data_IF_085327305673
#
_entry.id   IF_085327305673
#
_cell.length_a   1.000
_cell.length_b   1.000
_cell.length_c   1.000
_cell.angle_alpha   90.00
_cell.angle_beta   90.00
_cell.angle_gamma   90.00
#
_symmetry.space_group_name_H-M   'P 1'
#
loop_
_entity.id
_entity.type
_entity.pdbx_description
1 polymer ?
#
# COMPACT_ATOMS: atom_id res chain seq x y z
N UNK A 1 -32.00 -13.73 -24.79
CA UNK A 1 -31.79 -14.41 -23.86
C UNK A 1 -30.85 -14.87 -23.90
N UNK A 2 -30.00 -14.35 -22.70
CA UNK A 2 -28.23 -14.69 -22.29
C UNK A 2 -28.80 -16.01 -21.50
N UNK A 3 -27.66 -17.06 -22.25
CA UNK A 3 -28.35 -18.65 -21.77
C UNK A 3 -27.60 -18.24 -20.31
N UNK A 4 -28.18 -18.81 -19.51
CA UNK A 4 -27.20 -18.87 -18.03
C UNK A 4 -25.88 -19.79 -17.98
N UNK A 5 -25.02 -18.96 -17.84
CA UNK A 5 -23.60 -20.08 -17.58
C UNK A 5 -23.91 -21.04 -16.60
N UNK A 6 -23.01 -22.33 -17.37
CA UNK A 6 -23.11 -23.75 -16.53
C UNK A 6 -22.27 -23.58 -15.32
N UNK A 7 -22.28 -24.16 -14.27
CA UNK A 7 -21.69 -24.15 -12.78
C UNK A 7 -20.38 -24.28 -13.61
N UNK A 8 -20.24 -25.52 -14.23
CA UNK A 8 -18.65 -25.73 -14.88
C UNK A 8 -18.11 -24.52 -15.73
N UNK A 9 -18.61 -23.85 -16.53
CA UNK A 9 -18.19 -22.65 -16.90
C UNK A 9 -18.32 -21.74 -16.13
N UNK A 10 -18.64 -22.01 -14.87
CA UNK A 10 -18.36 -20.28 -13.39
C UNK A 10 -17.10 -20.62 -13.15
N UNK A 11 -17.40 -21.76 -12.79
CA UNK A 11 -15.89 -22.42 -12.20
C UNK A 11 -14.63 -22.38 -13.09
N UNK A 12 -14.86 -22.99 -14.16
CA UNK A 12 -12.95 -22.33 -15.21
C UNK A 12 -12.93 -20.65 -15.09
N UNK A 13 -14.33 -19.96 -15.29
CA UNK A 13 -13.39 -18.57 -15.21
C UNK A 13 -13.10 -18.17 -13.81
N UNK A 14 -13.36 -18.66 -12.66
CA UNK A 14 -12.65 -18.59 -11.27
C UNK A 14 -11.76 -18.76 -11.39
N UNK A 15 -11.22 -20.24 -12.04
CA UNK A 15 -10.25 -20.34 -11.76
C UNK A 15 -9.12 -19.69 -13.12
N UNK A 16 -9.58 -19.00 -13.71
CA UNK A 16 -8.76 -18.68 -14.55
C UNK A 16 -8.64 -17.16 -14.36
N UNK A 17 -8.91 -16.40 -12.91
CA UNK A 17 -9.30 -15.14 -12.66
C UNK A 17 -10.05 -14.29 -13.15
N UNK A 18 -11.21 -14.81 -13.99
CA UNK A 18 -11.95 -14.16 -14.31
C UNK A 18 -13.35 -13.75 -13.50
N UNK A 19 -12.78 -13.27 -12.39
CA UNK A 19 -13.77 -12.98 -11.58
C UNK A 19 -14.98 -11.99 -11.93
N UNK A 20 -15.02 -10.96 -12.26
CA UNK A 20 -16.24 -10.46 -12.76
C UNK A 20 -17.19 -10.96 -13.48
N UNK A 21 -16.72 -11.96 -14.27
CA UNK A 21 -17.43 -13.02 -15.43
C UNK A 21 -18.36 -14.15 -15.15
N UNK A 22 -17.72 -14.87 -14.25
CA UNK A 22 -17.86 -15.55 -12.84
C UNK A 22 -19.12 -15.34 -11.82
N UNK A 23 -19.12 -13.84 -11.46
CA UNK A 23 -20.11 -13.75 -10.26
C UNK A 23 -21.10 -13.70 -10.78
N UNK A 24 -21.89 -13.29 -11.92
CA UNK A 24 -23.55 -12.83 -12.09
C UNK A 24 -24.09 -14.70 -12.19
N UNK A 25 -23.06 -15.82 -12.40
CA UNK A 25 -23.31 -17.32 -12.39
C UNK A 25 -23.67 -17.80 -11.26
N UNK A 26 -22.38 -17.71 -9.92
CA UNK A 26 -22.21 -17.91 -8.18
C UNK A 26 -23.69 -16.82 -7.53
N UNK A 27 -23.95 -15.68 -7.85
CA UNK A 27 -24.92 -15.04 -7.32
C UNK A 27 -26.22 -15.72 -7.87
N UNK A 28 -26.32 -15.84 -8.54
CA UNK A 28 -27.92 -17.07 -9.01
C UNK A 28 -27.72 -18.32 -8.62
N UNK A 29 -26.59 -19.27 -7.78
CA UNK A 29 -26.27 -20.30 -7.72
C UNK A 29 -26.76 -20.37 -5.88
N UNK A 30 -26.35 -19.17 -5.20
CA UNK A 30 -26.96 -18.66 -4.05
C UNK A 30 -28.33 -18.29 -3.70
N UNK A 31 -28.43 -17.89 -4.75
CA UNK A 31 -30.35 -17.38 -4.64
C UNK A 31 -31.13 -18.89 -4.83
N UNK A 32 -30.38 -20.26 -5.42
CA UNK A 32 -31.47 -21.19 -5.07
C UNK A 32 -30.66 -22.04 -3.92
N UNK A 33 -29.83 -21.81 -3.55
CA UNK A 33 -29.30 -22.69 -1.98
C UNK A 33 -28.00 -21.85 -1.39
N UNK A 34 -28.69 -20.61 -0.55
CA UNK A 34 -28.26 -19.50 0.07
C UNK A 34 -27.04 -19.79 1.17
N UNK A 35 -27.47 -21.03 2.13
CA UNK A 35 -26.20 -21.40 2.81
C UNK A 35 -25.39 -22.99 2.29
N UNK A 36 -25.07 -23.02 1.05
CA UNK A 36 -24.02 -23.96 0.35
C UNK A 36 -22.71 -23.16 0.76
N UNK A 37 -21.82 -23.93 1.13
CA UNK A 37 -20.82 -23.14 1.38
C UNK A 37 -19.95 -23.05 0.12
N UNK A 38 -19.78 -23.53 -0.56
CA UNK A 38 -18.72 -23.65 -1.86
C UNK A 38 -19.49 -22.27 -2.49
N UNK A 39 -20.51 -22.22 -3.00
CA UNK A 39 -21.30 -21.05 -3.22
C UNK A 39 -21.16 -20.18 -2.78
N UNK A 40 -21.10 -20.08 -1.07
CA UNK A 40 -20.89 -18.73 -0.81
C UNK A 40 -19.60 -18.26 -0.79
N UNK A 41 -18.15 -19.33 -0.73
CA UNK A 41 -17.01 -19.17 -1.28
C UNK A 41 -16.78 -18.25 -2.31
N UNK A 42 -17.06 -19.08 -3.19
CA UNK A 42 -17.01 -18.67 -5.05
C UNK A 42 -17.26 -17.29 -5.68
N UNK A 43 -18.76 -17.09 -4.54
CA UNK A 43 -19.15 -15.52 -4.48
C UNK A 43 -18.52 -14.53 -3.86
N UNK A 44 -18.13 -14.94 -2.66
CA UNK A 44 -17.25 -13.85 -1.77
C UNK A 44 -16.03 -13.41 -2.31
N UNK A 45 -15.42 -14.82 -2.77
CA UNK A 45 -14.19 -14.20 -3.60
C UNK A 45 -14.25 -13.70 -4.96
N UNK A 46 -14.96 -14.01 -5.57
CA UNK A 46 -15.50 -12.96 -6.68
C UNK A 46 -16.04 -11.38 -6.18
N UNK A 47 -16.72 -11.66 -5.21
CA UNK A 47 -16.87 -9.81 -4.61
C UNK A 47 -15.39 -9.06 -4.71
N UNK A 48 -14.72 -10.36 -3.33
CA UNK A 48 -13.47 -9.57 -2.63
C UNK A 48 -12.94 -8.96 -4.13
N UNK A 49 -12.39 -9.53 -5.43
CA UNK A 49 -11.90 -9.37 -6.24
C UNK A 49 -12.08 -8.22 -7.28
N UNK A 50 -13.34 -8.45 -6.75
CA UNK A 50 -14.26 -6.73 -8.16
C UNK A 50 -14.40 -5.85 -6.86
N UNK A 51 -13.72 -5.83 -5.69
CA UNK A 51 -13.61 -4.66 -5.03
C UNK A 51 -15.00 -4.37 -3.87
N UNK A 52 -15.83 -5.37 -4.35
CA UNK A 52 -17.32 -5.23 -3.05
C UNK A 52 -16.81 -6.25 -2.10
N UNK A 53 -16.31 -5.53 -0.69
CA UNK A 53 -15.45 -5.84 0.47
C UNK A 53 -16.71 -6.53 1.34
N UNK A 54 -18.05 -5.70 0.97
CA UNK A 54 -19.20 -5.59 2.12
C UNK A 54 -19.44 -7.01 1.80
N UNK A 55 -19.83 -7.17 0.88
CA UNK A 55 -20.54 -8.01 0.15
C UNK A 55 -19.94 -9.34 0.09
N UNK A 56 -18.42 -9.46 -0.20
CA UNK A 56 -17.83 -10.26 0.16
C UNK A 56 -17.49 -11.21 1.84
N UNK A 57 -17.30 -9.86 2.90
CA UNK A 57 -17.44 -10.72 3.58
C UNK A 57 -18.75 -11.17 4.48
N UNK A 58 -19.59 -10.49 4.05
CA UNK A 58 -21.16 -11.49 3.90
C UNK A 58 -21.51 -13.09 3.68
N UNK A 59 -20.87 -12.80 2.47
CA UNK A 59 -21.05 -14.32 1.70
C UNK A 59 -19.94 -15.62 2.37
N UNK A 60 -18.33 -14.62 2.66
CA UNK A 60 -17.47 -15.30 3.42
C UNK A 60 -17.49 -15.77 4.60
N UNK A 61 -18.15 -14.78 5.64
CA UNK A 61 -18.69 -15.40 6.68
C UNK A 61 -19.64 -16.81 6.91
N UNK A 62 -20.27 -16.88 6.07
CA UNK A 62 -21.26 -18.30 5.55
C UNK A 62 -20.04 -19.27 5.56
N UNK A 63 -19.42 -19.15 4.45
CA UNK A 63 -18.19 -20.21 4.52
C UNK A 63 -17.56 -20.65 5.39
N UNK A 64 -16.83 -19.76 6.37
CA UNK A 64 -16.42 -20.08 7.06
C UNK A 64 -17.04 -20.74 8.64
N UNK A 65 -18.61 -20.50 8.69
CA UNK A 65 -19.25 -21.31 9.50
C UNK A 65 -18.70 -22.75 9.14
N UNK A 66 -19.23 -22.63 8.14
CA UNK A 66 -19.20 -24.04 7.15
C UNK A 66 -17.86 -24.77 7.28
N UNK A 67 -16.82 -24.04 7.69
CA UNK A 67 -15.10 -24.65 7.94
C UNK A 67 -14.72 -24.79 6.64
N UNK A 68 -14.83 -24.24 5.74
CA UNK A 68 -14.30 -24.24 4.20
C UNK A 68 -13.34 -23.20 4.39
N UNK A 69 -12.19 -23.82 3.93
CA UNK A 69 -10.92 -23.56 4.42
C UNK A 69 -10.14 -22.55 3.87
N UNK A 70 -10.79 -22.41 2.42
CA UNK A 70 -10.18 -20.91 1.46
C UNK A 70 -11.43 -19.64 2.31
N UNK A 71 -11.44 -19.55 3.25
CA UNK A 71 -12.90 -18.55 2.87
C UNK A 71 -12.51 -17.94 4.45
N UNK A 72 -11.22 -18.67 5.37
CA UNK A 72 -10.32 -18.06 6.26
C UNK A 72 -9.67 -16.88 6.06
N UNK A 73 -8.92 -17.56 5.12
CA UNK A 73 -7.79 -16.51 4.15
C UNK A 73 -8.32 -15.33 3.26
N UNK A 74 -9.62 -15.13 2.55
CA UNK A 74 -10.05 -14.41 2.03
C UNK A 74 -11.09 -13.58 2.72
N UNK A 75 -12.05 -14.01 4.18
CA UNK A 75 -12.32 -13.33 5.42
C UNK A 75 -11.09 -12.58 6.10
N UNK A 76 -10.22 -12.84 6.48
CA UNK A 76 -9.15 -12.12 6.84
C UNK A 76 -8.15 -10.98 6.16
N UNK A 77 -7.96 -11.36 4.61
CA UNK A 77 -8.00 -10.45 3.54
C UNK A 77 -9.15 -9.00 3.55
N UNK A 78 -10.23 -9.35 3.66
CA UNK A 78 -11.48 -8.67 3.87
C UNK A 78 -11.61 -7.71 5.00
N UNK A 79 -11.27 -8.28 6.03
CA UNK A 79 -10.91 -7.78 7.53
C UNK A 79 -9.79 -6.76 7.25
N UNK A 80 -8.84 -7.10 6.70
CA UNK A 80 -7.89 -6.39 6.77
C UNK A 80 -7.76 -4.86 6.04
N UNK A 81 -8.28 -5.20 4.84
CA UNK A 81 -9.11 -3.79 4.05
C UNK A 81 -9.78 -3.21 4.70
N UNK A 82 -10.92 -3.71 5.93
CA UNK A 82 -11.55 -3.05 6.03
C UNK A 82 -11.39 -2.49 7.95
N UNK A 83 -10.18 -2.69 8.10
CA UNK A 83 -9.45 -1.85 9.49
C UNK A 83 -10.17 -2.72 10.51
N UNK A 84 -10.25 -4.05 10.35
CA UNK A 84 -10.59 -4.70 11.57
C UNK A 84 -9.93 -5.96 11.64
N UNK A 85 -8.86 -5.31 12.19
CA UNK A 85 -7.07 -6.20 12.51
C UNK A 85 -7.45 -7.12 13.08
N UNK A 86 -7.93 -7.43 14.20
CA UNK A 86 -8.24 -8.59 15.34
C UNK A 86 -9.07 -9.26 14.65
N UNK A 87 -9.93 -9.50 13.81
CA UNK A 87 -11.13 -9.82 13.43
C UNK A 87 -10.23 -10.78 12.08
N UNK A 88 -9.07 -10.24 11.62
CA UNK A 88 -8.45 -10.85 10.88
C UNK A 88 -7.03 -11.74 11.37
N UNK A 89 -6.70 -11.24 12.75
CA UNK A 89 -5.69 -11.94 12.87
C UNK A 89 -6.40 -13.34 13.16
N UNK A 90 -7.63 -13.37 13.43
CA UNK A 90 -8.06 -14.26 14.26
C UNK A 90 -8.16 -15.53 12.52
N UNK A 91 -8.85 -14.75 11.90
CA UNK A 91 -8.91 -15.34 10.36
C UNK A 91 -7.54 -16.22 9.94
N UNK A 92 -6.50 -15.19 9.96
CA UNK A 92 -5.24 -15.98 9.61
C UNK A 92 -4.68 -17.35 10.92
N UNK A 93 -4.90 -16.91 11.95
CA UNK A 93 -4.29 -17.74 12.88
C UNK A 93 -4.98 -19.54 12.74
N UNK A 94 -6.78 -19.27 12.56
CA UNK A 94 -7.46 -20.43 11.64
C UNK A 94 -6.96 -20.74 10.66
N UNK A 95 -6.65 -20.22 9.82
CA UNK A 95 -6.35 -20.15 8.41
C UNK A 95 -4.79 -21.51 8.54
N UNK A 96 -3.91 -20.86 8.96
CA UNK A 96 -2.38 -21.31 9.72
C UNK A 96 -2.86 -22.54 10.48
N UNK A 97 -3.57 -22.56 11.00
CA UNK A 97 -3.85 -24.10 11.62
C UNK A 97 -3.94 -24.93 11.28
N UNK A 98 -4.98 -24.46 10.27
CA UNK A 98 -5.45 -25.93 9.14
C UNK A 98 -4.66 -26.07 8.18
N UNK A 99 -4.06 -25.10 8.01
CA UNK A 99 -2.56 -25.55 7.05
C UNK A 99 -1.47 -26.31 7.36
N UNK A 100 -1.04 -26.07 8.74
CA UNK A 100 0.14 -26.82 9.68
C UNK A 100 -0.63 -28.23 9.97
N UNK A 101 -1.87 -28.32 10.05
CA UNK A 101 -2.46 -29.66 10.06
C UNK A 101 -1.98 -30.56 8.68
N UNK A 102 -2.08 -29.91 7.85
CA UNK A 102 -1.95 -30.29 6.32
C UNK A 102 -0.47 -30.30 5.82
N UNK A 103 0.36 -30.20 6.85
CA UNK A 103 1.87 -29.48 6.29
C UNK A 103 1.90 -29.23 5.29
N UNK A 104 1.28 -28.14 4.70
CA UNK A 104 1.13 -26.93 3.65
C UNK A 104 2.23 -25.97 4.41
N UNK A 105 2.91 -25.09 3.23
CA UNK A 105 3.19 -23.65 3.81
C UNK A 105 2.43 -22.67 4.45
N UNK A 106 2.71 -22.17 5.76
CA UNK A 106 2.00 -21.43 6.19
C UNK A 106 2.97 -19.65 6.21
N UNK A 107 4.05 -19.66 5.92
CA UNK A 107 4.85 -18.64 5.81
C UNK A 107 4.35 -17.49 5.32
N UNK A 108 3.33 -17.61 4.29
CA UNK A 108 2.86 -16.23 3.61
C UNK A 108 1.74 -15.89 4.51
N UNK A 109 1.16 -16.43 5.20
CA UNK A 109 -0.06 -16.32 6.23
C UNK A 109 0.83 -15.64 7.32
N UNK A 110 1.60 -15.99 7.77
CA UNK A 110 2.23 -15.63 9.81
C UNK A 110 2.43 -14.29 8.80
N UNK A 111 2.97 -13.55 7.89
CA UNK A 111 3.10 -12.52 7.45
C UNK A 111 1.77 -11.59 7.50
N UNK A 112 0.95 -12.02 7.15
CA UNK A 112 -0.38 -11.52 6.97
C UNK A 112 -0.91 -11.36 8.03
N UNK A 113 -0.70 -12.45 9.11
CA UNK A 113 -1.23 -12.24 11.02
C UNK A 113 -0.03 -10.62 11.09
N UNK A 114 1.14 -11.72 11.35
CA UNK A 114 2.09 -10.16 11.32
C UNK A 114 1.42 -8.91 11.48
N UNK A 115 0.88 -8.35 9.80
CA UNK A 115 0.36 -6.53 9.88
C UNK A 115 -0.86 -7.02 10.45
N UNK A 116 -1.97 -8.15 10.30
CA UNK A 116 -2.95 -7.34 10.88
C UNK A 116 -2.72 -7.13 12.36
N UNK A 117 -1.95 -7.82 13.00
CA UNK A 117 -1.40 -7.25 14.68
C UNK A 117 -0.95 -5.95 14.73
N UNK A 118 0.24 -5.71 13.66
CA UNK A 118 0.94 -4.37 13.61
C UNK A 118 -0.60 -3.25 13.43
N UNK A 119 -1.35 -3.80 12.66
CA UNK A 119 -3.01 -3.26 11.92
C UNK A 119 -3.43 -2.33 13.62
N UNK A 120 -3.72 -3.07 14.08
CA UNK A 120 -4.42 -3.28 15.62
C UNK A 120 -3.72 -2.42 16.17
N UNK A 121 -2.20 -2.52 16.84
CA UNK A 121 -1.28 -1.15 17.52
C UNK A 121 -1.86 -0.27 17.05
N UNK A 122 -1.65 0.16 15.56
CA UNK A 122 -1.59 1.09 14.80
C UNK A 122 -3.00 1.75 15.47
N UNK A 123 -4.15 1.60 15.39
CA UNK A 123 -5.08 1.72 15.57
C UNK A 123 -5.42 2.50 16.77
N UNK A 124 -4.69 1.89 17.70
CA UNK A 124 -4.72 2.06 19.28
C UNK A 124 -4.36 3.39 18.91
N UNK A 125 -3.27 3.77 18.74
CA UNK A 125 -2.59 5.39 18.35
C UNK A 125 -2.96 6.52 16.84
N UNK A 126 -4.26 6.05 16.70
CA UNK A 126 -4.65 6.82 15.61
C UNK A 126 -4.41 8.72 15.98
N UNK A 127 -3.51 9.20 15.51
CA UNK A 127 -3.49 10.71 15.35
C UNK A 127 -4.88 11.47 14.85
N UNK A 128 -5.44 12.39 15.61
CA UNK A 128 -6.62 13.12 15.09
C UNK A 128 -5.59 14.31 14.39
N UNK A 129 -6.51 13.85 12.73
CA UNK A 129 -5.69 15.34 11.80
C UNK A 129 -7.54 15.48 11.53
N UNK A 130 -6.86 16.88 11.17
CA UNK A 130 -8.03 17.44 10.28
C UNK A 130 -7.77 17.47 8.92
N UNK A 131 -9.01 16.69 8.33
CA UNK A 131 -8.97 17.21 6.73
C UNK A 131 -9.49 18.22 6.16
N UNK A 132 -8.82 18.65 5.79
CA UNK A 132 -9.34 20.40 5.08
C UNK A 132 -9.86 19.78 3.75
N UNK A 133 -9.47 19.23 2.79
CA UNK A 133 -10.04 18.92 1.64
C UNK A 133 -9.42 17.78 1.33
N UNK A 134 -9.69 17.22 0.13
CA UNK A 134 -9.60 16.01 -0.79
C UNK A 134 -9.83 16.29 -2.46
N UNK A 135 -8.58 15.47 -3.33
CA UNK A 135 -8.92 15.71 -4.36
C UNK A 135 -8.41 14.42 -5.21
N UNK A 136 -9.56 13.49 -6.07
CA UNK A 136 -9.04 12.54 -6.82
C UNK A 136 -8.66 12.76 -8.06
N UNK A 137 -6.81 12.38 -7.84
CA UNK A 137 -6.14 12.39 -9.47
C UNK A 137 -5.89 11.18 -9.95
N UNK A 138 -5.02 11.29 -10.99
CA UNK A 138 -3.93 10.00 -11.57
C UNK A 138 -3.07 9.97 -10.70
N UNK A 139 -2.97 8.92 -10.49
CA UNK A 139 -1.91 8.35 -9.90
C UNK A 139 -0.32 8.58 -10.57
N UNK A 140 0.06 9.07 -12.02
CA UNK A 140 1.11 9.40 -12.65
C UNK A 140 1.08 10.94 -12.53
N UNK A 141 -0.08 11.65 -12.03
CA UNK A 141 -0.19 12.98 -12.46
C UNK A 141 -0.49 13.44 -10.97
N UNK A 142 -0.31 12.88 -9.58
CA UNK A 142 -0.49 13.83 -7.99
C UNK A 142 0.42 14.30 -7.94
N UNK A 143 1.40 14.82 -8.48
CA UNK A 143 2.36 16.03 -8.04
C UNK A 143 1.32 17.78 -8.50
N UNK A 144 0.69 17.27 -9.11
CA UNK A 144 0.19 18.77 -9.95
C UNK A 144 -1.03 19.33 -9.35
N UNK A 145 -1.35 18.32 -8.35
CA UNK A 145 -2.17 18.53 -7.05
C UNK A 145 -1.50 19.47 -6.19
N UNK A 146 -0.22 19.44 -6.09
CA UNK A 146 0.54 20.28 -4.93
C UNK A 146 0.72 21.87 -5.08
N UNK A 147 0.13 22.59 -4.33
CA UNK A 147 0.45 24.27 -4.65
C UNK A 147 1.57 24.60 -3.12
N UNK A 148 3.17 24.18 -3.10
CA UNK A 148 4.45 24.50 -2.30
C UNK A 148 4.44 25.86 -2.40
N UNK A 149 5.19 26.37 -1.34
CA UNK A 149 5.53 27.29 -1.26
C UNK A 149 7.19 27.30 -1.42
N UNK A 150 7.93 28.12 -2.26
CA UNK A 150 9.34 27.90 -2.09
C UNK A 150 10.00 27.63 -1.08
N UNK A 151 9.67 27.88 0.01
CA UNK A 151 10.41 27.45 1.12
C UNK A 151 10.15 25.89 1.82
N UNK A 152 9.06 25.18 0.96
CA UNK A 152 9.18 23.89 1.32
C UNK A 152 9.65 23.17 0.48
N UNK A 153 10.82 23.36 -0.62
CA UNK A 153 11.42 22.97 -2.23
C UNK A 153 10.62 22.49 -3.02
N UNK A 154 11.04 21.97 -3.96
CA UNK A 154 10.39 21.62 -4.77
C UNK A 154 10.34 19.98 -5.92
N UNK A 155 8.80 19.72 -6.01
CA UNK A 155 9.28 18.06 -6.63
C UNK A 155 9.11 17.64 -7.97
N UNK A 156 9.18 16.83 -8.54
CA UNK A 156 8.99 16.64 -9.88
C UNK A 156 9.16 15.47 -10.12
N UNK A 157 8.30 14.17 -10.82
CA UNK A 157 9.06 13.25 -11.41
C UNK A 157 9.88 12.80 -12.20
N UNK A 158 10.69 12.03 -11.62
CA UNK A 158 12.10 11.66 -11.80
C UNK A 158 12.35 11.68 -13.32
N UNK A 159 11.23 11.31 -14.46
CA UNK A 159 11.84 11.14 -15.91
C UNK A 159 11.99 13.03 -16.34
N UNK A 160 10.90 13.57 -15.66
CA UNK A 160 11.01 15.07 -16.53
C UNK A 160 12.57 15.87 -15.62
N UNK A 161 12.75 15.24 -14.24
CA UNK A 161 13.64 15.61 -13.87
C UNK A 161 15.11 15.53 -14.07
N UNK A 162 15.37 14.37 -14.66
CA UNK A 162 16.89 13.53 -15.08
C UNK A 162 16.43 13.77 -16.93
N UNK A 163 15.35 13.78 -17.46
CA UNK A 163 15.01 13.95 -19.00
C UNK A 163 15.36 12.75 -19.18
N UNK A 164 15.19 11.51 -18.32
CA UNK A 164 15.50 9.92 -19.16
C UNK A 164 14.25 9.91 -19.73
N UNK A 165 14.53 8.72 -21.25
CA UNK A 165 13.58 8.17 -21.76
C UNK A 165 13.03 6.93 -21.16
N UNK A 166 13.13 6.57 -19.45
CA UNK A 166 12.62 5.30 -19.38
C UNK A 166 11.49 5.66 -18.29
N UNK A 167 10.23 5.03 -18.14
CA UNK A 167 9.23 4.96 -17.68
C UNK A 167 9.64 4.70 -16.07
N UNK A 168 10.00 5.61 -15.35
CA UNK A 168 10.34 5.34 -13.88
C UNK A 168 9.32 5.99 -12.68
N UNK A 169 8.25 5.08 -12.10
CA UNK A 169 7.36 5.63 -10.86
C UNK A 169 8.22 6.13 -9.44
N UNK A 170 8.90 6.69 -10.37
CA UNK A 170 9.22 7.75 -8.84
C UNK A 170 9.38 9.37 -9.18
N UNK A 171 10.04 9.81 -7.38
CA UNK A 171 9.84 11.03 -7.72
C UNK A 171 11.66 11.85 -7.38
N UNK A 172 11.66 13.30 -7.26
CA UNK A 172 12.88 14.04 -7.22
C UNK A 172 12.23 15.21 -6.08
N UNK A 173 12.99 15.30 -4.83
CA UNK A 173 12.83 16.00 -3.93
C UNK A 173 13.78 17.25 -4.05
N UNK A 174 13.79 18.55 -4.49
CA UNK A 174 15.21 19.60 -4.87
C UNK A 174 14.94 20.35 -3.11
N UNK A 175 16.10 20.63 -2.30
CA UNK A 175 15.99 21.54 -1.27
C UNK A 175 15.50 22.89 -1.89
N UNK A 176 15.18 23.91 -0.78
CA UNK A 176 14.92 25.16 -1.06
C UNK A 176 16.11 25.98 -1.41
N UNK A 177 17.30 25.43 -1.20
CA UNK A 177 18.48 26.37 -1.44
C UNK A 177 18.80 25.55 -2.80
N UNK A 178 17.48 24.96 -3.80
CA UNK A 178 18.42 24.14 -4.86
C UNK A 178 19.49 23.44 -4.65
N UNK A 179 20.36 23.21 -3.76
CA UNK A 179 21.71 22.70 -3.82
C UNK A 179 22.14 21.01 -3.32
N UNK A 180 20.50 20.67 -3.38
CA UNK A 180 20.41 18.86 -2.98
C UNK A 180 19.26 18.25 -3.24
N UNK A 181 19.51 17.43 -3.74
CA UNK A 181 18.17 16.47 -3.91
C UNK A 181 18.33 15.12 -3.74
N UNK A 182 16.66 14.83 -3.41
CA UNK A 182 16.85 12.96 -2.83
C UNK A 182 15.93 12.72 -4.16
N UNK A 183 16.32 11.52 -4.12
CA UNK A 183 14.94 10.99 -5.05
C UNK A 183 15.09 9.03 -5.00
N UNK A 184 14.58 8.74 -6.18
CA UNK A 184 14.18 7.29 -6.06
C UNK A 184 14.89 6.42 -7.57
N UNK A 185 14.89 5.76 -7.40
CA UNK A 185 15.15 4.75 -8.64
C UNK A 185 15.59 3.34 -8.66
N UNK A 186 15.18 2.77 -9.57
CA UNK A 186 15.63 1.06 -9.96
C UNK A 186 17.25 0.92 -9.31
N UNK A 187 17.46 0.43 -8.74
CA UNK A 187 18.95 -0.40 -8.45
C UNK A 187 18.73 -2.26 -9.77
N UNK A 188 20.11 -2.42 -9.98
CA UNK A 188 20.14 -3.72 -10.82
C UNK A 188 19.50 -4.68 -10.53
N UNK A 189 18.78 -5.37 -9.59
CA UNK A 189 17.36 -6.01 -9.49
C UNK A 189 16.46 -5.32 -9.54
N UNK A 190 15.87 -4.56 -10.27
CA UNK A 190 14.67 -3.58 -10.30
C UNK A 190 14.41 -2.96 -8.73
N UNK A 191 15.03 -3.51 -7.84
CA UNK A 191 14.33 -2.53 -6.49
C UNK A 191 14.98 -1.36 -6.64
N UNK A 192 13.59 -0.57 -6.09
CA UNK A 192 13.52 1.07 -6.29
C UNK A 192 14.38 1.56 -4.75
N UNK A 193 15.06 2.05 -4.95
CA UNK A 193 16.39 2.58 -3.67
C UNK A 193 15.93 4.34 -3.62
N UNK A 194 16.40 4.67 -2.60
CA UNK A 194 16.65 6.27 -1.78
C UNK A 194 18.44 6.84 -2.71
N UNK A 195 18.05 7.45 -3.12
CA UNK A 195 19.48 8.15 -3.45
C UNK A 195 19.58 10.05 -3.08
N UNK A 196 20.78 10.12 -3.29
CA UNK A 196 21.27 11.58 -2.96
C UNK A 196 22.59 12.34 -3.70
N UNK A 197 22.12 13.23 -4.17
CA UNK A 197 23.50 14.05 -4.50
C UNK A 197 23.29 15.37 -4.10
N UNK A 198 24.28 16.29 -3.58
CA UNK A 198 24.19 17.44 -3.70
C UNK A 198 25.18 18.26 -4.93
N UNK A 199 24.90 19.85 -5.17
CA UNK A 199 25.31 20.15 -5.81
C UNK A 199 26.67 20.87 -6.11
N UNK A 200 27.32 20.44 -7.21
CA UNK A 200 29.06 20.82 -7.35
C UNK A 200 29.24 22.41 -8.13
N UNK A 201 28.81 23.50 -7.58
CA UNK A 201 28.58 24.64 -8.73
C UNK A 201 27.65 24.87 -9.72
N UNK A 202 27.27 24.35 -10.89
CA UNK A 202 26.80 24.05 -11.68
C UNK A 202 25.79 22.83 -12.33
N UNK A 203 26.69 21.67 -11.54
CA UNK A 203 26.36 20.71 -11.74
C UNK A 203 26.25 19.67 -10.53
N UNK A 204 25.35 18.25 -10.65
CA UNK A 204 25.19 17.43 -9.38
C UNK A 204 26.13 17.00 -9.48
N UNK A 205 26.96 16.19 -8.37
CA UNK A 205 27.88 15.47 -7.99
C UNK A 205 27.44 14.44 -7.51
N UNK A 206 28.59 13.23 -7.62
CA UNK A 206 28.38 11.76 -7.50
C UNK A 206 26.75 11.65 -6.57
N UNK A 207 26.40 10.88 -7.28
CA UNK A 207 25.20 9.64 -6.51
C UNK A 207 25.77 8.95 -5.22
N UNK A 208 24.69 9.33 -4.19
CA UNK A 208 25.09 8.54 -2.88
C UNK A 208 23.88 7.84 -2.84
N UNK A 209 23.39 6.25 -2.39
CA UNK A 209 22.28 5.55 -2.29
C UNK A 209 22.29 6.09 -0.39
N UNK A 210 21.11 5.73 -0.11
CA UNK A 210 20.80 6.06 1.81
C UNK A 210 20.98 4.96 1.84
N UNK A 211 21.59 4.70 3.76
CA UNK A 211 22.10 3.05 4.01
C UNK A 211 20.81 2.49 3.81
N UNK A 212 21.68 1.38 4.20
CA UNK A 212 20.60 0.14 4.60
C UNK A 212 19.60 0.33 5.77
N UNK A 213 19.58 1.05 7.05
CA UNK A 213 18.22 1.48 7.70
C UNK A 213 17.60 2.34 7.48
N UNK A 214 17.39 3.02 6.05
CA UNK A 214 16.92 3.75 5.22
C UNK A 214 16.04 3.09 4.36
N UNK A 215 16.84 2.16 3.29
CA UNK A 215 16.40 1.61 2.26
C UNK A 215 16.24 0.20 2.88
N UNK A 216 15.53 0.16 2.67
CA UNK A 216 14.70 -1.61 3.18
C UNK A 216 15.22 -2.71 2.03
N UNK A 217 14.64 -3.80 2.26
CA UNK A 217 14.67 -4.90 1.72
C UNK A 217 13.71 -5.09 -0.11
N UNK A 218 13.22 -3.92 -0.13
CA UNK A 218 11.94 -4.04 -0.86
C UNK A 218 11.77 -2.51 -1.29
N UNK A 219 10.58 -1.99 -2.13
CA UNK A 219 11.34 -0.73 -2.68
C UNK A 219 11.05 0.63 -1.37
N UNK A 220 11.31 1.52 -1.96
CA UNK A 220 11.63 2.84 -1.23
C UNK A 220 11.50 4.12 -1.94
N UNK A 221 10.50 4.66 -1.96
CA UNK A 221 10.70 5.71 -2.89
C UNK A 221 9.56 6.82 -2.21
N UNK A 222 9.48 7.63 -3.01
CA UNK A 222 8.80 8.91 -3.12
C UNK A 222 9.54 10.18 -1.50
N UNK A 223 10.43 10.61 -1.50
CA UNK A 223 11.54 11.35 -0.46
C UNK A 223 11.12 12.52 -0.78
N UNK A 224 10.53 12.79 1.01
CA UNK A 224 10.92 14.68 1.16
C UNK A 224 11.27 14.92 2.44
N UNK A 225 12.14 15.94 2.47
CA UNK A 225 12.46 16.80 3.30
C UNK A 225 12.27 17.79 4.03
N UNK A 226 11.84 18.11 5.63
CA UNK A 226 11.53 19.21 6.05
C UNK A 226 12.34 20.19 5.72
N UNK A 227 12.34 21.61 6.08
CA UNK A 227 13.23 22.74 5.94
C UNK A 227 14.15 22.52 7.01
N UNK A 228 14.49 22.06 8.33
CA UNK A 228 15.06 21.74 8.67
C UNK A 228 16.65 20.99 8.21
N UNK A 229 16.37 19.92 7.07
CA UNK A 229 17.29 19.90 5.99
C UNK A 229 17.39 18.23 6.73
N UNK A 230 17.30 17.71 7.34
CA UNK A 230 17.81 16.72 8.67
C UNK A 230 16.37 15.59 8.57
N UNK A 231 15.48 16.25 8.56
CA UNK A 231 13.73 14.87 8.98
C UNK A 231 13.21 14.55 7.32
N UNK A 232 13.91 13.47 6.93
CA UNK A 232 13.31 12.68 5.48
C UNK A 232 12.19 11.90 6.50
N UNK A 233 10.90 12.42 5.46
CA UNK A 233 10.00 11.47 4.95
C UNK A 233 10.34 10.38 3.63
N UNK A 234 9.85 9.23 3.55
CA UNK A 234 9.71 8.73 2.50
C UNK A 234 8.26 7.45 2.25
N UNK A 235 8.40 6.62 1.32
CA UNK A 235 7.08 5.55 1.55
C UNK A 235 8.05 3.99 1.77
N UNK A 236 7.85 3.12 1.94
CA UNK A 236 8.80 1.94 1.81
C UNK A 236 7.22 0.77 1.74
N UNK A 237 7.77 -0.50 1.11
CA UNK A 237 6.92 -1.43 1.02
C UNK A 237 7.59 -2.74 1.95
N UNK A 238 8.78 -2.08 2.77
CA UNK A 238 9.61 -3.09 3.76
C UNK A 238 9.16 -2.03 5.27
N UNK A 239 10.10 -2.15 6.10
CA UNK A 239 9.86 -2.25 7.53
C UNK A 239 8.81 -2.58 8.27
N UNK A 240 8.06 -3.56 8.23
CA UNK A 240 6.38 -3.53 8.41
C UNK A 240 5.88 -2.58 8.05
N UNK A 241 5.67 -2.41 7.26
CA UNK A 241 4.14 -2.12 5.60
C UNK A 241 2.93 -2.87 6.13
N UNK A 242 1.64 -2.22 6.42
CA UNK A 242 0.44 -2.26 6.20
C UNK A 242 -0.13 -2.95 5.35
N UNK A 243 0.42 -2.18 3.88
CA UNK A 243 -0.42 -1.99 2.70
C UNK A 243 0.72 -2.81 1.96
N UNK A 244 0.95 -2.11 1.01
CA UNK A 244 2.10 -1.97 -0.28
C UNK A 244 2.95 -0.72 0.44
N UNK A 245 2.84 0.88 -0.70
CA UNK A 245 3.82 1.52 0.41
C UNK A 245 2.98 2.06 1.70
N UNK A 246 4.10 2.26 2.59
CA UNK A 246 3.63 3.06 3.56
C UNK A 246 4.76 4.28 3.77
N UNK A 247 3.95 5.50 4.81
CA UNK A 247 4.95 6.23 5.28
C UNK A 247 6.10 6.55 6.44
N UNK A 248 7.24 6.83 6.10
CA UNK A 248 7.78 6.53 7.29
C UNK A 248 8.93 7.89 7.57
N UNK A 249 9.57 7.98 8.69
CA UNK A 249 9.90 9.22 8.94
C UNK A 249 11.29 8.84 9.32
N UNK A 250 12.47 9.38 9.39
CA UNK A 250 13.90 9.20 9.95
C UNK A 250 14.40 10.78 9.93
N UNK A 251 15.44 10.85 10.86
CA UNK A 251 16.56 12.24 10.90
C UNK A 251 17.72 11.67 10.65
N UNK A 252 18.71 12.42 9.97
CA UNK A 252 20.18 12.49 10.03
C UNK A 252 20.75 12.98 11.07
N UNK A 253 21.59 12.16 11.61
CA UNK A 253 22.63 12.89 12.60
C UNK A 253 23.72 13.65 12.08
N UNK A 254 23.71 15.05 12.07
CA UNK A 254 24.99 15.31 11.50
C UNK A 254 26.42 15.05 12.21
N UNK A 255 25.97 14.70 13.86
CA UNK A 255 26.97 14.32 14.65
C UNK A 255 27.48 13.04 14.57
N UNK A 256 27.11 11.50 14.23
CA UNK A 256 27.26 10.27 13.42
C UNK A 256 27.28 10.31 11.98
N UNK A 257 26.95 11.19 11.33
CA UNK A 257 27.11 10.78 9.64
C UNK A 257 25.93 9.85 8.96
N UNK A 258 24.98 9.44 9.99
CA UNK A 258 23.81 8.51 9.82
C UNK A 258 22.58 9.10 9.89
N UNK A 259 21.52 8.11 9.93
CA UNK A 259 20.44 8.04 9.74
C UNK A 259 20.04 7.35 10.49
N UNK A 260 18.73 8.20 11.65
CA UNK A 260 18.18 7.74 13.24
C UNK A 260 17.57 6.25 12.43
N UNK A 261 16.65 4.94 13.14
CA UNK A 261 15.86 4.08 12.32
C UNK A 261 14.89 4.59 12.18
N UNK A 262 14.33 4.71 11.52
CA UNK A 262 12.85 5.19 10.58
C UNK A 262 11.52 4.29 11.76
N UNK A 263 10.54 5.26 11.78
CA UNK A 263 9.67 5.39 12.25
C UNK A 263 8.45 5.25 11.26
N UNK A 264 7.46 4.64 11.42
CA UNK A 264 6.49 4.37 10.61
C UNK A 264 4.91 5.50 11.14
N UNK A 265 4.37 6.52 10.29
CA UNK A 265 3.64 7.24 10.57
C UNK A 265 2.54 7.16 11.22
N UNK A 266 2.34 5.72 11.46
CA UNK A 266 1.11 5.21 11.73
C UNK A 266 -0.15 5.65 10.98
N UNK A 267 -1.52 5.84 11.51
CA UNK A 267 -2.81 6.39 11.14
C UNK A 267 -2.83 7.48 11.98
N UNK A 268 -3.60 8.43 10.80
CA UNK A 268 -4.40 7.73 9.73
C UNK A 268 -3.69 7.80 8.08
N UNK A 269 -2.39 8.46 8.54
CA UNK A 269 -1.69 8.43 7.07
C UNK A 269 -1.30 7.54 6.47
N UNK A 270 -1.10 6.07 7.34
CA UNK A 270 -0.57 4.74 6.69
C UNK A 270 -1.86 3.69 6.62
N UNK A 271 -2.21 3.07 5.90
CA UNK A 271 -3.70 1.99 5.76
C UNK A 271 -3.18 0.84 4.98
N UNK A 272 -3.94 -0.01 4.86
CA UNK A 272 -3.64 -1.42 4.11
C UNK A 272 -3.71 -1.23 2.85
N UNK A 273 -3.75 -0.23 2.05
CA UNK A 273 -3.79 0.52 1.08
C UNK A 273 -2.08 1.36 0.80
N UNK A 274 -2.18 1.59 -0.33
CA UNK A 274 -0.71 2.61 -0.88
C UNK A 274 -0.33 3.59 -0.32
N UNK A 275 0.12 4.36 0.63
CA UNK A 275 0.48 5.63 0.70
C UNK A 275 1.80 5.91 0.48
N UNK A 276 1.60 6.82 -0.61
CA UNK A 276 2.73 7.02 -1.57
C UNK A 276 3.36 8.27 -1.41
N UNK A 277 2.97 9.23 -0.81
CA UNK A 277 3.93 10.36 -0.70
C UNK A 277 3.31 11.14 0.51
N UNK A 278 4.24 12.02 1.95
CA UNK A 278 3.48 12.89 2.55
C UNK A 278 4.98 14.57 2.04
N UNK A 279 3.82 15.34 2.23
CA UNK A 279 4.41 16.57 2.16
C UNK A 279 4.18 17.55 2.74
N UNK A 280 5.24 18.66 3.67
CA UNK A 280 4.51 19.31 4.92
C UNK A 280 5.26 20.79 4.58
N UNK A 281 4.47 21.96 4.18
CA UNK A 281 4.63 23.25 3.83
C UNK A 281 4.55 24.43 5.05
N UNK A 282 5.36 23.88 5.64
CA UNK A 282 5.42 24.30 7.32
C UNK A 282 5.16 26.22 6.98
N UNK A 283 5.37 26.76 5.91
CA UNK A 283 5.13 28.38 5.55
C UNK A 283 3.52 28.19 5.82
N UNK A 284 2.75 27.59 4.92
CA UNK A 284 1.51 27.23 5.06
C UNK A 284 0.74 26.57 5.92
N UNK A 285 1.23 26.47 6.74
CA UNK A 285 0.91 25.28 8.00
C UNK A 285 0.06 24.29 7.37
N UNK A 286 0.21 23.50 6.44
CA UNK A 286 -0.70 22.77 5.65
C UNK A 286 0.53 21.03 5.39
N UNK A 287 -0.03 19.91 5.06
CA UNK A 287 0.46 18.82 5.31
C UNK A 287 -0.84 18.41 3.73
N UNK A 288 0.13 17.74 2.80
CA UNK A 288 -0.25 16.85 1.70
C UNK A 288 -0.02 15.05 1.67
N UNK A 289 -0.65 14.35 1.81
CA UNK A 289 -0.31 12.75 2.05
C UNK A 289 -1.20 12.32 0.67
N UNK A 290 -0.37 11.26 -0.15
CA UNK A 290 -1.24 10.78 -1.24
C UNK A 290 -1.77 9.06 -0.88
N UNK A 291 -2.93 8.64 -1.40
CA UNK A 291 -3.23 7.64 -0.99
C UNK A 291 -3.81 6.63 -2.13
N UNK A 292 -3.81 5.64 -2.41
CA UNK A 292 -5.40 5.13 -3.26
C UNK A 292 -6.20 4.37 -2.06
N UNK A 293 -6.33 4.26 -1.31
CA UNK A 293 -7.27 3.93 -0.46
C UNK A 293 -8.51 4.39 -0.53
N UNK A 294 -9.48 3.14 -1.44
CA UNK A 294 -10.79 3.23 -1.65
C UNK A 294 -11.12 3.84 -3.36
N UNK A 295 -9.90 4.23 -3.86
CA UNK A 295 -9.76 4.58 -5.20
C UNK A 295 -10.03 3.59 -6.08
N UNK A 296 -10.68 4.09 -7.45
CA UNK A 296 -10.69 2.84 -8.56
C UNK A 296 -8.82 2.90 -8.42
N UNK A 297 -8.53 1.93 -9.49
CA UNK A 297 -7.28 1.28 -9.83
C UNK A 297 -6.22 2.57 -11.18
N UNK A 298 -5.38 2.96 -10.76
CA UNK A 298 -4.78 4.00 -11.28
C UNK A 298 -5.21 5.88 -10.89
N UNK A 299 -6.05 5.84 -9.30
CA UNK A 299 -6.54 6.73 -9.12
C UNK A 299 -5.71 6.99 -7.32
N UNK A 300 -5.38 8.10 -6.86
CA UNK A 300 -4.82 8.65 -5.92
C UNK A 300 -6.06 9.46 -5.15
#
# INVERSE_FOLDING_TARGET
>A
MLLGQSLDQAKKLYNEGQYAEAKPAFERLIKQAPSNPSYNLWYGVCCFETGDLTTAAKHLKVAVKRRTQEAYRYLGEVYLLTYKFDEAAEMFEEYISLLTKKKQDTTPFEARLETANEGSRLLDKVEAVEIIDSLVVDKNDFLSAYTLSEEAGKLNYYNEFFQTGQDVDATVYTNQKGDKIYYAHPTGENQICLFTQSKLMDHWGDEKQLPMNVNSATNDNYPFVLSDGVTLYYASEGNGSLGGYDLFVTRYNTSSDSYLAPEQLGMPFNSPFNDYMIVMDEAKQLGWFVSDRHQPEGKV
#
